data_IF_819155763524
#
_entry.id   IF_819155763524
#
_cell.length_a   1.000
_cell.length_b   1.000
_cell.length_c   1.000
_cell.angle_alpha   90.00
_cell.angle_beta   90.00
_cell.angle_gamma   90.00
#
_symmetry.space_group_name_H-M   'P 1'
#
loop_
_entity.id
_entity.type
_entity.pdbx_description
1 polymer ?
#
# COMPACT_ATOMS: atom_id res chain seq x y z
N UNK A 1 -6.46 17.96 6.43
CA UNK A 1 -5.63 16.88 6.76
C UNK A 1 -3.95 17.01 6.11
N UNK A 2 -3.27 17.02 7.17
CA UNK A 2 -1.58 17.70 6.92
C UNK A 2 -0.96 16.58 5.73
N UNK A 3 0.21 16.29 4.73
CA UNK A 3 0.65 15.43 4.29
C UNK A 3 1.82 14.84 4.99
N UNK A 4 2.51 14.00 4.61
CA UNK A 4 3.24 12.94 5.09
C UNK A 4 4.26 13.07 4.36
N UNK A 5 5.57 12.68 5.32
CA UNK A 5 6.41 12.05 4.53
C UNK A 5 6.62 10.78 3.90
N UNK A 6 6.99 10.86 2.26
CA UNK A 6 7.44 9.34 1.89
C UNK A 6 8.81 8.87 2.87
N UNK A 7 8.26 7.72 3.17
CA UNK A 7 8.56 6.64 4.03
C UNK A 7 10.37 6.05 3.26
N UNK A 8 10.29 6.37 1.18
CA UNK A 8 11.43 6.06 0.83
C UNK A 8 12.20 7.10 1.28
N UNK A 9 11.97 8.34 0.03
CA UNK A 9 12.75 9.70 -0.50
C UNK A 9 12.23 10.58 0.91
N UNK A 10 11.49 10.59 1.53
CA UNK A 10 11.54 11.73 2.41
C UNK A 10 10.63 13.09 1.74
N UNK A 11 10.43 12.71 0.76
CA UNK A 11 9.11 13.59 -0.29
C UNK A 11 7.80 13.99 0.23
N UNK A 12 7.48 14.75 0.57
CA UNK A 12 6.12 15.72 1.19
C UNK A 12 5.26 14.82 0.24
N UNK A 13 4.38 13.91 0.84
CA UNK A 13 2.88 13.68 -0.48
C UNK A 13 1.85 14.04 0.43
N UNK A 14 1.08 14.72 -0.40
CA UNK A 14 -0.55 15.57 -0.69
C UNK A 14 -1.47 14.13 0.47
N UNK A 15 -2.11 14.78 1.27
CA UNK A 15 -3.41 13.45 1.80
C UNK A 15 -3.86 12.90 0.54
N UNK A 16 -4.35 13.38 -0.20
CA UNK A 16 -5.11 12.61 -1.71
C UNK A 16 -4.34 12.46 -2.98
N UNK A 17 -2.86 12.44 -2.78
CA UNK A 17 -2.15 11.79 -3.42
C UNK A 17 -1.09 10.69 -2.96
N UNK A 18 -0.57 9.90 -4.01
CA UNK A 18 0.01 9.04 -3.38
C UNK A 18 -0.13 7.59 -2.97
N UNK A 19 0.87 7.02 -2.53
CA UNK A 19 0.22 5.88 -1.89
C UNK A 19 0.28 5.35 -0.50
N UNK A 20 -0.71 4.95 0.75
CA UNK A 20 -0.59 4.62 1.98
C UNK A 20 -0.56 3.21 2.21
N UNK A 21 0.51 2.59 2.74
CA UNK A 21 0.54 1.10 3.03
C UNK A 21 0.20 0.80 4.62
N UNK A 22 -0.06 -0.38 4.82
CA UNK A 22 -1.04 -0.23 6.46
C UNK A 22 -1.14 -1.79 6.29
N UNK A 23 -0.45 -1.75 7.76
CA UNK A 23 -0.91 -3.52 8.07
C UNK A 23 -1.70 -3.51 9.53
N UNK A 24 -2.84 -3.41 9.22
CA UNK A 24 -3.93 -3.41 9.99
C UNK A 24 -3.88 -3.69 11.60
N UNK A 25 -3.96 -5.01 12.00
CA UNK A 25 -3.32 -5.81 12.91
C UNK A 25 -2.13 -5.59 14.06
N UNK A 26 -1.14 -4.96 13.07
CA UNK A 26 0.23 -3.99 13.95
C UNK A 26 -0.06 -2.96 14.12
N UNK A 27 -1.49 -2.11 13.61
CA UNK A 27 -1.19 -0.44 12.99
C UNK A 27 0.08 0.23 13.28
N UNK A 28 0.24 -0.43 12.19
CA UNK A 28 1.76 0.17 11.15
C UNK A 28 1.39 0.48 9.75
N UNK A 29 1.54 1.74 9.45
CA UNK A 29 2.08 2.06 7.67
C UNK A 29 3.01 3.03 7.77
N UNK A 30 2.94 3.05 6.29
CA UNK A 30 3.80 3.96 5.67
C UNK A 30 3.08 4.44 4.09
N UNK A 31 4.10 5.49 3.74
CA UNK A 31 3.82 6.57 2.58
C UNK A 31 4.70 6.68 1.61
N UNK A 32 4.24 6.39 0.32
CA UNK A 32 4.86 6.60 -0.92
C UNK A 32 4.67 7.69 -2.25
N UNK A 33 5.30 8.64 -2.28
CA UNK A 33 4.94 9.38 -3.63
C UNK A 33 4.68 9.13 -5.08
N UNK A 34 5.40 7.67 -4.84
CA UNK A 34 5.54 6.27 -6.24
C UNK A 34 5.61 5.35 -5.31
N UNK A 35 4.40 4.27 -6.44
CA UNK A 35 4.81 3.10 -6.29
C UNK A 35 5.87 2.19 -6.21
N UNK A 36 6.67 3.13 -6.67
CA UNK A 36 8.03 2.33 -6.96
C UNK A 36 8.79 2.18 -5.85
N UNK A 37 8.75 3.42 -4.95
CA UNK A 37 9.27 3.73 -3.68
C UNK A 37 8.75 2.21 -2.93
N UNK A 38 8.00 1.88 -2.82
CA UNK A 38 7.83 0.32 -1.95
C UNK A 38 8.75 -0.81 -2.41
N UNK A 39 9.17 -0.65 -3.69
CA UNK A 39 10.43 -1.62 -4.09
C UNK A 39 12.05 -1.49 -3.00
N UNK A 40 12.38 -0.58 -3.29
CA UNK A 40 13.25 -0.75 -2.30
C UNK A 40 13.34 -0.36 -0.89
N UNK A 41 11.72 -0.01 -0.42
CA UNK A 41 11.58 0.55 0.70
C UNK A 41 11.47 -0.79 1.66
N UNK A 42 11.09 -2.05 0.93
CA UNK A 42 10.66 -3.57 1.33
C UNK A 42 12.12 -4.19 1.64
N UNK A 43 12.75 -3.97 0.54
CA UNK A 43 14.08 -4.97 0.22
C UNK A 43 14.85 -4.40 0.96
N UNK A 44 14.59 -3.45 2.02
CA UNK A 44 15.78 -2.63 3.06
C UNK A 44 15.42 -3.27 4.44
N UNK A 45 14.09 -3.86 4.61
CA UNK A 45 13.60 -4.27 5.82
C UNK A 45 12.15 -3.86 6.43
N UNK A 46 11.45 -3.04 5.18
CA UNK A 46 9.96 -2.20 5.53
C UNK A 46 10.14 -1.27 7.08
N UNK A 47 10.81 -0.97 6.98
CA UNK A 47 10.89 0.16 8.09
C UNK A 47 9.34 0.71 8.02
N UNK A 48 8.44 0.60 9.08
CA UNK A 48 7.30 1.20 9.16
C UNK A 48 7.15 2.08 10.40
N UNK A 49 6.14 2.73 10.34
CA UNK A 49 5.95 3.88 11.45
C UNK A 49 4.28 3.11 12.22
N UNK A 50 4.18 3.33 13.56
CA UNK A 50 3.24 3.50 14.31
C UNK A 50 1.96 4.35 13.26
N UNK A 51 0.80 3.84 13.32
CA UNK A 51 -0.68 4.33 13.11
C UNK A 51 -1.44 3.59 11.87
N UNK A 52 -2.58 4.14 12.03
CA UNK A 52 -3.65 3.49 11.16
C UNK A 52 -3.87 4.19 9.95
N UNK A 53 -3.88 3.54 8.20
CA UNK A 53 -3.97 3.94 7.37
C UNK A 53 -5.40 4.64 7.29
N UNK A 54 -6.11 5.98 6.80
CA UNK A 54 -6.87 6.46 6.95
C UNK A 54 -8.03 5.76 5.13
N UNK A 55 -9.09 5.92 5.95
CA UNK A 55 -9.78 5.41 4.88
C UNK A 55 -10.39 4.04 5.16
N UNK A 56 -11.72 3.73 4.64
CA UNK A 56 -11.75 1.94 4.45
C UNK A 56 -11.75 1.57 3.52
N UNK A 57 -10.72 0.23 3.57
CA UNK A 57 -10.50 -0.65 2.57
C UNK A 57 -11.80 -0.84 1.85
N UNK A 58 -11.99 -0.83 0.63
CA UNK A 58 -13.45 -1.24 -0.14
C UNK A 58 -13.46 -2.21 0.26
N UNK A 59 -14.80 -2.67 -0.20
CA UNK A 59 -15.47 -4.29 -0.07
C UNK A 59 -15.45 -4.92 -1.42
N UNK A 60 -13.94 -4.61 -1.83
CA UNK A 60 -13.59 -6.07 -2.82
C UNK A 60 -12.02 -6.56 -2.51
N UNK A 61 -11.79 -6.05 -1.34
CA UNK A 61 -10.25 -6.72 -0.46
C UNK A 61 -9.95 -8.00 0.23
N UNK A 62 -11.06 -8.68 0.21
CA UNK A 62 -10.98 -10.29 0.67
C UNK A 62 -10.00 -11.28 -0.25
N UNK A 63 -9.57 -10.72 -1.06
CA UNK A 63 -8.47 -11.50 -2.07
C UNK A 63 -7.17 -11.05 -2.12
N UNK A 64 -5.70 -11.60 -2.06
CA UNK A 64 -4.54 -11.12 -2.51
C UNK A 64 -4.65 -10.42 -3.87
N UNK A 65 -4.09 -9.03 -4.61
CA UNK A 65 -4.25 -8.46 -5.14
C UNK A 65 -2.47 -9.27 -6.39
N UNK A 66 -2.51 -9.77 -5.65
CA UNK A 66 -0.95 -10.75 -6.46
C UNK A 66 -1.32 -12.00 -6.22
N UNK A 67 -1.53 -12.89 -5.88
CA UNK A 67 -1.68 -14.49 -5.76
C UNK A 67 -3.44 -14.96 -6.29
N UNK A 68 -4.32 -13.76 -5.88
CA UNK A 68 -5.78 -14.37 -5.72
C UNK A 68 -6.27 -15.29 -5.09
N UNK A 69 -5.77 -15.05 -3.56
CA UNK A 69 -5.85 -16.39 -2.55
C UNK A 69 -6.41 -15.06 -1.34
N UNK A 70 -7.76 -16.02 -0.95
CA UNK A 70 -8.58 -15.31 0.51
C UNK A 70 -7.40 -14.78 1.50
N UNK A 71 -7.21 -13.26 1.80
CA UNK A 71 -6.31 -12.61 2.52
C UNK A 71 -7.32 -12.87 4.10
N UNK A 72 -6.43 -12.93 5.25
CA UNK A 72 -6.46 -13.22 6.77
C UNK A 72 -6.09 -12.18 6.73
N UNK A 73 -6.33 -12.21 8.39
CA UNK A 73 -6.59 -10.74 9.31
C UNK A 73 -4.83 -10.08 9.12
N UNK A 74 -3.99 -10.78 8.77
CA UNK A 74 -2.71 -10.00 9.39
C UNK A 74 -2.15 -9.73 7.91
N UNK A 75 -3.30 -9.00 6.89
CA UNK A 75 -3.05 -8.38 5.84
C UNK A 75 -2.35 -7.04 5.75
N UNK A 76 -1.73 -6.85 4.60
CA UNK A 76 -1.34 -6.00 3.99
C UNK A 76 -1.65 -4.83 3.17
N UNK A 77 -2.28 -3.68 3.30
CA UNK A 77 -2.92 -2.98 2.62
C UNK A 77 -2.45 -1.99 1.89
N UNK A 78 -2.72 -1.77 0.27
CA UNK A 78 -1.95 -0.25 -0.03
C UNK A 78 -2.88 0.84 -0.80
N UNK A 79 -3.34 1.18 -0.56
CA UNK A 79 -4.05 2.46 -1.02
C UNK A 79 -3.65 3.58 -1.85
N UNK A 80 -3.83 3.72 -2.82
CA UNK A 80 -3.70 4.85 -3.82
C UNK A 80 -4.77 5.79 -4.00
N UNK A 81 -3.79 6.80 -3.63
CA UNK A 81 -4.51 8.09 -3.17
C UNK A 81 -4.88 8.84 -4.64
N UNK A 82 -5.51 8.93 -5.59
CA UNK A 82 -5.70 10.00 -6.79
C UNK A 82 -6.83 11.35 -6.25
N UNK A 83 -6.76 12.48 -5.84
CA UNK A 83 -7.94 13.56 -5.64
C UNK A 83 -8.80 13.13 -4.97
N UNK A 84 -10.10 12.63 -5.58
CA UNK A 84 -10.98 11.65 -4.09
C UNK A 84 -10.97 10.31 -4.15
N UNK A 85 -10.46 9.89 -5.25
CA UNK A 85 -10.50 8.83 -5.56
C UNK A 85 -9.48 7.84 -4.84
N UNK A 86 -10.11 6.79 -3.68
CA UNK A 86 -9.12 5.56 -3.26
C UNK A 86 -9.54 4.52 -3.93
N UNK A 87 -7.98 3.86 -3.90
CA UNK A 87 -8.16 2.43 -4.74
C UNK A 87 -7.78 1.37 -3.80
N UNK A 88 -7.86 0.60 -3.24
CA UNK A 88 -7.52 -0.30 -2.43
C UNK A 88 -7.12 -1.65 -3.13
N UNK A 89 -6.09 -2.33 -2.60
CA UNK A 89 -5.37 -3.42 -2.88
C UNK A 89 -5.01 -3.79 -1.56
N UNK A 90 -5.19 -5.43 -1.45
CA UNK A 90 -4.54 -6.19 -0.19
C UNK A 90 -3.74 -7.16 -1.21
N UNK A 91 -3.01 -7.70 0.17
CA UNK A 91 -1.98 -8.43 -0.34
C UNK A 91 -1.64 -9.47 0.98
N UNK A 92 -1.45 -10.86 1.46
CA UNK A 92 -1.24 -11.53 1.98
C UNK A 92 0.02 -11.38 2.97
N UNK A 93 1.25 -10.38 2.31
CA UNK A 93 2.53 -9.92 3.18
C UNK A 93 2.88 -9.10 2.59
N UNK A 94 3.99 -8.33 2.63
CA UNK A 94 5.04 -7.11 2.61
C UNK A 94 5.52 -7.86 1.56
N UNK A 95 6.06 -8.79 0.94
CA UNK A 95 6.52 -9.45 -0.21
C UNK A 95 5.22 -10.09 -1.23
N UNK A 96 4.12 -9.96 -1.17
CA UNK A 96 3.37 -10.34 -2.26
C UNK A 96 3.14 -9.01 -2.33
N UNK A 97 2.96 -7.44 -1.84
CA UNK A 97 2.92 -6.44 -2.10
C UNK A 97 4.10 -5.83 -3.32
N UNK A 98 5.69 -6.36 -2.51
CA UNK A 98 6.39 -6.59 -3.47
C UNK A 98 6.69 -6.61 -4.71
N UNK A 99 6.41 -8.02 -4.68
CA UNK A 99 6.53 -8.72 -6.18
C UNK A 99 5.22 -8.11 -7.32
N UNK A 100 4.06 -7.69 -6.32
CA UNK A 100 2.58 -6.76 -7.48
C UNK A 100 3.68 -5.38 -7.28
N UNK A 101 4.31 -4.65 -6.81
CA UNK A 101 5.25 -3.41 -6.89
C UNK A 101 5.90 -3.67 -7.85
N UNK A 102 6.57 -4.62 -8.13
CA UNK A 102 7.86 -4.43 -9.32
C UNK A 102 7.46 -5.31 -10.83
N UNK A 103 6.39 -5.75 -10.91
CA UNK A 103 5.38 -5.95 -11.89
C UNK A 103 4.69 -4.79 -12.01
N UNK A 104 4.56 -3.64 -12.00
CA UNK A 104 4.09 -2.24 -12.01
C UNK A 104 2.67 -2.12 -11.52
N UNK A 105 2.34 -2.90 -10.93
CA UNK A 105 0.95 -2.81 -10.10
C UNK A 105 0.10 -3.02 -11.06
N UNK A 106 -1.27 -2.61 -10.96
CA UNK A 106 -2.37 -3.24 -12.18
C UNK A 106 -2.39 -2.92 -13.30
N UNK A 107 -1.06 -2.55 -14.07
CA UNK A 107 -1.19 -2.55 -15.54
C UNK A 107 -1.43 -3.94 -16.09
N UNK A 108 -1.93 -4.97 -15.65
CA UNK A 108 -2.21 -6.23 -16.35
C UNK A 108 -3.65 -6.01 -15.45
N UNK A 109 -4.48 -5.77 -16.15
CA UNK A 109 -6.62 -5.92 -16.48
C UNK A 109 -5.90 -7.62 -17.33
N UNK A 110 -6.53 -8.29 -16.03
CA UNK A 110 -6.68 -9.49 -17.36
C UNK A 110 -8.11 -9.28 -18.07
N UNK A 111 -7.85 -8.82 -19.13
CA UNK A 111 -9.36 -9.15 -20.46
C UNK A 111 -9.56 -10.48 -20.43
#
# INVERSE_FOLDING_TARGET
>A
MSGVLCSWCGVHVDPDDGYRAGEPAGERRAAFCRLEHVVPWVIQGSHWEPGRIGGSAGNGLGRCAWCAQAVGDALVLLVRHRAEHRIADAFCSTDHLLSWAKAGGRWRTVI
#
